data_IF_884096981209
#
_entry.id   IF_884096981209
#
_cell.length_a   1.000
_cell.length_b   1.000
_cell.length_c   1.000
_cell.angle_alpha   90.00
_cell.angle_beta   90.00
_cell.angle_gamma   90.00
#
_symmetry.space_group_name_H-M   'P 1'
#
loop_
_entity.id
_entity.type
_entity.pdbx_description
1 polymer ?
#
# COMPACT_ATOMS: atom_id res chain seq x y z
N UNK A 1 -0.38 10.07 -0.82
CA UNK A 1 0.72 11.01 -0.18
C UNK A 1 1.26 10.82 0.89
N UNK A 2 0.69 10.01 1.92
CA UNK A 2 1.35 9.27 3.14
C UNK A 2 2.16 10.08 4.31
N UNK A 3 1.62 11.35 3.98
CA UNK A 3 2.37 12.19 5.05
C UNK A 3 1.40 12.82 6.62
N UNK A 4 0.73 12.41 6.45
CA UNK A 4 -0.44 12.83 7.75
C UNK A 4 -0.30 11.82 9.36
N UNK A 5 0.41 12.08 9.84
CA UNK A 5 0.94 11.43 11.43
C UNK A 5 -0.74 11.34 12.35
N UNK A 6 -0.43 10.44 12.85
CA UNK A 6 -0.04 8.81 13.09
C UNK A 6 -0.33 8.12 11.81
N UNK A 7 -1.25 8.17 10.96
CA UNK A 7 -1.70 7.14 9.90
C UNK A 7 0.00 7.04 9.22
N UNK A 8 0.57 7.83 8.62
CA UNK A 8 1.42 7.52 7.98
C UNK A 8 2.61 6.75 8.70
N UNK A 9 2.12 6.42 9.92
CA UNK A 9 4.03 5.27 10.42
C UNK A 9 3.15 3.88 10.32
N UNK A 10 2.07 3.88 10.00
CA UNK A 10 1.14 2.44 10.45
C UNK A 10 1.84 1.31 9.27
N UNK A 11 2.40 1.89 7.55
CA UNK A 11 2.97 0.75 7.20
C UNK A 11 4.08 0.16 7.79
N UNK A 12 5.19 1.09 8.23
CA UNK A 12 6.31 0.86 8.82
C UNK A 12 6.30 -0.04 10.46
N UNK A 13 4.93 -0.17 11.25
CA UNK A 13 4.54 -0.57 11.77
C UNK A 13 4.58 -2.31 11.59
N UNK A 14 3.88 -2.25 10.74
CA UNK A 14 3.24 -3.12 9.93
C UNK A 14 4.76 -4.23 9.95
N UNK A 15 5.23 -3.59 9.02
CA UNK A 15 6.70 -4.16 8.45
C UNK A 15 7.53 -4.68 9.33
N UNK A 16 7.55 -3.53 10.20
CA UNK A 16 8.77 -4.13 11.67
C UNK A 16 7.92 -5.11 12.13
N UNK A 17 6.53 -5.33 12.21
CA UNK A 17 6.18 -6.74 13.05
C UNK A 17 5.88 -8.19 11.83
N UNK A 18 6.63 -7.51 10.76
CA UNK A 18 6.60 -8.87 9.90
C UNK A 18 5.24 -9.22 8.56
N UNK A 19 4.69 -8.18 8.74
CA UNK A 19 3.43 -8.06 7.40
C UNK A 19 3.99 -7.86 5.91
N UNK A 20 3.87 -8.33 4.92
CA UNK A 20 3.75 -7.97 4.02
C UNK A 20 2.93 -6.64 3.50
N UNK A 21 3.70 -5.87 2.79
CA UNK A 21 3.03 -4.55 3.09
C UNK A 21 2.83 -4.16 1.56
N UNK A 22 1.78 -3.53 0.97
CA UNK A 22 1.69 -3.25 -0.25
C UNK A 22 1.18 -1.25 -0.38
N UNK A 23 1.41 -0.42 -1.44
CA UNK A 23 1.06 0.80 -1.82
C UNK A 23 0.43 0.54 -3.01
N UNK A 24 -0.66 1.13 -2.72
CA UNK A 24 -1.64 1.53 -4.31
C UNK A 24 -2.26 2.95 -4.06
N UNK A 25 -1.30 3.48 -4.81
CA UNK A 25 -1.54 5.07 -5.29
C UNK A 25 -0.48 5.32 -6.72
N UNK A 26 -1.55 5.92 -7.52
CA UNK A 26 -1.09 5.60 -8.86
C UNK A 26 0.34 6.84 -8.86
N UNK A 27 0.64 7.83 -8.04
CA UNK A 27 2.13 8.59 -8.04
C UNK A 27 2.70 7.75 -6.82
N UNK A 28 4.39 7.66 -7.00
CA UNK A 28 5.38 7.19 -5.66
C UNK A 28 5.22 8.04 -4.86
N UNK A 29 5.30 7.93 -3.60
CA UNK A 29 5.51 8.98 -2.37
C UNK A 29 6.99 8.75 -1.67
N UNK A 30 7.05 9.34 -0.05
CA UNK A 30 8.32 8.50 0.54
C UNK A 30 8.24 7.01 1.51
N UNK A 31 6.94 6.64 1.01
CA UNK A 31 6.36 4.91 1.45
C UNK A 31 7.12 3.69 0.35
N UNK A 32 6.94 4.65 -1.23
CA UNK A 32 7.15 3.65 -1.89
C UNK A 32 8.81 2.78 -1.98
N UNK A 33 9.34 3.25 -1.51
CA UNK A 33 10.81 2.53 -1.19
C UNK A 33 10.55 1.26 0.06
N UNK A 34 9.90 1.60 0.58
CA UNK A 34 10.00 0.65 2.09
C UNK A 34 8.71 -0.22 1.82
N UNK A 35 7.86 -0.25 1.17
CA UNK A 35 6.97 -1.49 1.09
C UNK A 35 7.20 -2.38 -0.11
N UNK A 36 6.93 -3.59 0.21
CA UNK A 36 7.42 -4.77 0.04
C UNK A 36 7.23 -4.74 -1.79
N UNK A 37 5.86 -4.13 -2.07
CA UNK A 37 5.32 -4.41 -3.69
C UNK A 37 4.48 -3.04 -3.69
N UNK A 38 4.17 -2.48 -4.96
CA UNK A 38 3.70 -1.41 -5.53
C UNK A 38 2.46 -1.23 -6.34
N UNK A 39 1.12 -1.17 -6.22
CA UNK A 39 0.42 -1.04 -7.54
C UNK A 39 -0.12 0.35 -8.02
N UNK A 40 0.53 0.83 -9.20
CA UNK A 40 0.47 2.53 -9.37
C UNK A 40 -0.80 2.95 -10.67
N UNK A 41 -1.78 2.65 -9.30
CA UNK A 41 -3.11 2.68 -9.75
C UNK A 41 -4.12 3.34 -9.06
N UNK A 42 -5.38 3.95 -9.18
CA UNK A 42 -5.80 4.54 -8.19
C UNK A 42 -6.74 3.21 -7.71
N UNK A 43 -6.90 3.72 -6.14
CA UNK A 43 -7.48 2.70 -5.39
C UNK A 43 -9.02 1.98 -5.95
N UNK A 44 -9.59 2.75 -6.14
CA UNK A 44 -10.88 2.83 -6.65
C UNK A 44 -10.90 1.57 -7.55
N UNK A 45 -9.64 1.58 -8.66
CA UNK A 45 -9.43 0.79 -9.81
C UNK A 45 -8.72 -0.61 -9.48
N UNK A 46 -7.86 -0.41 -8.31
CA UNK A 46 -6.92 -1.49 -8.21
C UNK A 46 -7.62 -2.46 -7.36
N UNK A 47 -8.75 -1.74 -6.35
CA UNK A 47 -8.57 -2.68 -4.92
C UNK A 47 -9.47 -3.82 -5.49
N UNK A 48 -11.05 -3.06 -6.45
CA UNK A 48 -11.89 -4.47 -6.58
C UNK A 48 -11.29 -5.27 -7.85
N UNK A 49 -10.13 -4.84 -8.41
CA UNK A 49 -9.45 -6.12 -9.45
C UNK A 49 -8.48 -6.91 -8.68
N UNK A 50 -8.18 -6.92 -7.52
CA UNK A 50 -7.65 -7.59 -6.70
C UNK A 50 -8.90 -7.84 -6.16
N UNK A 51 -9.33 -7.63 -5.33
CA UNK A 51 -10.81 -8.90 -5.07
C UNK A 51 -11.35 -10.10 -5.78
N UNK A 52 -11.26 -9.24 -6.77
CA UNK A 52 -11.68 -10.63 -8.12
C UNK A 52 -10.81 -11.55 -8.13
N UNK A 53 -9.26 -10.83 -8.12
CA UNK A 53 -8.20 -12.23 -8.50
C UNK A 53 -8.12 -13.08 -7.19
N UNK A 54 -8.30 -12.11 -6.02
CA UNK A 54 -8.13 -12.92 -4.53
C UNK A 54 -9.31 -14.01 -4.76
N UNK A 55 -10.45 -13.81 -5.19
CA UNK A 55 -11.78 -14.75 -5.13
C UNK A 55 -11.58 -16.20 -6.33
N UNK A 56 -11.61 -17.32 -4.73
CA UNK A 56 -11.57 -18.60 -5.39
C UNK A 56 -12.17 -19.24 -6.29
#
# INVERSE_FOLDING_TARGET
SSIVYPAAGLPEIARRAGAWTVEINPQPTALSERVDERIAAPSGAALPALVEAAAL
#
